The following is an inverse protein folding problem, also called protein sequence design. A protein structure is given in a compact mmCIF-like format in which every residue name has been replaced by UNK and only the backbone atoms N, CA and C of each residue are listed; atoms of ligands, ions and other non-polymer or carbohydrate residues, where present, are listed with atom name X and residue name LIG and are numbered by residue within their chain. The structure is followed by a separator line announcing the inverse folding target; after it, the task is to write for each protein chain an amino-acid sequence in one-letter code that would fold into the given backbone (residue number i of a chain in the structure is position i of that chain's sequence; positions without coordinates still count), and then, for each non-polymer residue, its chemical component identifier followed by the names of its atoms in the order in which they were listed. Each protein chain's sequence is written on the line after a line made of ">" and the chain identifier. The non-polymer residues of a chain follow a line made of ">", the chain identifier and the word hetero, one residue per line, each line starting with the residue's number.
data_IF_891907860180
#
_entry.id   IF_891907860180
#
_cell.length_a   1.000
_cell.length_b   1.000
_cell.length_c   1.000
_cell.angle_alpha   90.00
_cell.angle_beta   90.00
_cell.angle_gamma   90.00
#
_symmetry.space_group_name_H-M   'P 1'
#
loop_
_entity.id
_entity.type
_entity.pdbx_description
1 polymer ?
#
# COMPACT_ATOMS: atom_id res chain seq x y z
N UNK A 1 -21.98 21.39 20.89
CA UNK A 1 -20.96 21.33 20.26
C UNK A 1 -19.57 20.15 20.35
N UNK A 2 -19.85 18.53 20.11
CA UNK A 2 -18.94 17.99 20.52
C UNK A 2 -17.78 17.41 19.50
N UNK A 3 -16.87 18.05 19.23
CA UNK A 3 -16.17 17.38 18.74
C UNK A 3 -15.50 15.76 18.88
N UNK A 4 -15.00 15.24 17.94
CA UNK A 4 -14.53 13.76 18.14
C UNK A 4 -13.38 14.01 18.92
N UNK A 5 -13.25 13.36 20.07
CA UNK A 5 -12.28 13.07 21.11
C UNK A 5 -11.43 11.86 20.22
N UNK A 6 -9.66 12.57 20.63
CA UNK A 6 -9.48 10.77 19.83
C UNK A 6 -9.19 9.85 21.13
N UNK A 7 -9.69 8.61 20.45
CA UNK A 7 -9.48 7.66 21.38
C UNK A 7 -7.65 7.29 21.88
N UNK A 8 -7.62 6.85 23.26
CA UNK A 8 -6.48 6.89 23.43
C UNK A 8 -5.62 5.33 22.92
N UNK A 9 -4.94 5.62 22.84
CA UNK A 9 -4.21 4.73 22.24
C UNK A 9 -2.74 3.87 23.38
N UNK A 10 -2.44 2.81 23.59
CA UNK A 10 -1.54 2.52 24.19
C UNK A 10 -0.27 1.74 23.42
N UNK A 11 0.54 2.92 22.85
CA UNK A 11 1.79 2.26 22.23
C UNK A 11 2.23 1.02 23.14
N UNK A 12 2.85 0.09 22.38
CA UNK A 12 3.80 -0.84 22.20
C UNK A 12 5.15 -0.66 22.06
N UNK A 13 5.77 0.28 21.27
CA UNK A 13 6.62 0.57 20.70
C UNK A 13 7.27 1.80 21.30
N UNK A 14 8.14 1.76 21.49
CA UNK A 14 9.07 3.20 22.16
C UNK A 14 10.29 4.07 21.44
N UNK A 15 10.09 3.35 20.31
CA UNK A 15 11.16 3.62 19.11
C UNK A 15 10.88 4.80 17.94
N UNK A 16 9.66 5.66 18.05
CA UNK A 16 9.44 6.77 17.57
C UNK A 16 9.84 7.89 16.49
N UNK A 17 11.13 8.03 17.24
CA UNK A 17 12.16 8.67 16.72
C UNK A 17 13.28 7.84 15.85
N UNK A 18 12.98 6.76 15.53
CA UNK A 18 13.69 5.86 14.33
C UNK A 18 13.22 5.90 13.61
N UNK A 19 13.61 5.49 12.14
CA UNK A 19 12.97 4.85 11.05
C UNK A 19 12.26 3.34 10.91
N UNK A 20 11.03 2.61 11.10
CA UNK A 20 11.30 1.59 10.83
C UNK A 20 11.99 0.49 9.88
N UNK A 21 11.81 -0.50 10.24
CA UNK A 21 12.59 -1.39 9.10
C UNK A 21 11.55 -1.06 7.56
N UNK A 22 12.34 -1.10 6.66
CA UNK A 22 11.66 -0.98 5.30
C UNK A 22 10.02 -2.06 5.06
N UNK A 23 10.59 -3.23 5.44
CA UNK A 23 9.67 -4.76 5.37
C UNK A 23 9.68 -4.87 6.89
N UNK A 24 8.70 -4.82 7.44
CA UNK A 24 8.88 -5.19 9.10
C UNK A 24 8.53 -6.37 9.30
N UNK A 25 9.85 -6.97 9.83
CA UNK A 25 9.80 -8.58 9.74
C UNK A 25 8.31 -9.30 10.61
N UNK A 26 7.80 -8.71 11.34
CA UNK A 26 7.03 -9.00 12.42
C UNK A 26 5.95 -9.37 12.07
N UNK A 27 5.36 -7.95 10.49
CA UNK A 27 4.00 -7.66 9.83
C UNK A 27 4.24 -9.10 8.84
N UNK A 28 5.43 -9.42 8.21
CA UNK A 28 5.58 -10.02 6.72
C UNK A 28 5.44 -11.62 7.45
N UNK A 29 6.08 -11.80 8.69
CA UNK A 29 5.89 -13.17 9.16
C UNK A 29 4.13 -13.91 9.36
N UNK A 30 4.31 -13.30 10.09
CA UNK A 30 2.54 -13.17 10.34
C UNK A 30 1.57 -13.08 9.33
N UNK A 31 1.97 -12.08 8.45
CA UNK A 31 0.53 -12.30 7.22
C UNK A 31 1.02 -13.76 6.29
N UNK A 32 2.32 -13.72 6.55
CA UNK A 32 2.47 -15.18 5.57
C UNK A 32 2.14 -16.55 5.98
N UNK A 33 1.92 -16.50 7.50
CA UNK A 33 1.75 -17.52 8.10
C UNK A 33 -0.11 -17.34 7.61
N UNK A 34 -0.76 -16.19 7.86
CA UNK A 34 -2.24 -16.29 7.78
C UNK A 34 -2.95 -16.81 6.49
N UNK A 35 -1.84 -16.17 5.46
CA UNK A 35 -2.08 -16.33 3.91
C UNK A 35 -1.42 -18.15 3.48
N UNK A 36 -0.75 -18.35 4.22
CA UNK A 36 -0.12 -19.89 4.06
C UNK A 36 0.37 -19.92 3.02
N UNK A 37 1.54 -18.90 2.81
CA UNK A 37 2.71 -18.76 1.80
C UNK A 37 4.10 -18.39 2.00
N UNK A 38 5.08 -18.47 1.81
CA UNK A 38 6.72 -18.29 2.20
C UNK A 38 6.67 -16.49 2.14
N UNK A 39 7.23 -16.43 3.48
CA UNK A 39 7.80 -14.55 3.60
C UNK A 39 8.48 -14.02 2.45
N UNK A 40 9.38 -14.66 1.45
CA UNK A 40 9.40 -14.11 0.49
C UNK A 40 8.37 -13.98 -0.55
N UNK A 41 7.30 -14.21 -0.58
CA UNK A 41 6.27 -14.27 -1.46
C UNK A 41 4.95 -13.44 -1.07
N UNK A 42 5.72 -12.42 0.14
CA UNK A 42 4.76 -11.22 1.22
C UNK A 42 5.90 -9.72 0.72
N UNK A 43 5.02 -9.11 0.37
CA UNK A 43 5.56 -7.85 0.30
C UNK A 43 4.60 -6.63 1.33
N UNK A 44 5.02 -5.59 2.20
CA UNK A 44 3.89 -4.45 2.61
C UNK A 44 4.13 -3.51 1.87
N UNK A 45 3.07 -2.64 1.69
CA UNK A 45 2.57 -1.51 1.14
C UNK A 45 1.44 -0.51 2.14
N UNK A 46 1.39 0.25 1.91
CA UNK A 46 0.52 1.87 2.34
C UNK A 46 -1.00 1.23 1.46
N UNK A 47 -1.47 -0.06 1.50
CA UNK A 47 -2.37 -0.25 0.96
C UNK A 47 -2.46 -1.29 -0.22
N UNK A 48 -3.39 -1.45 -1.25
CA UNK A 48 -3.61 -2.08 -1.80
C UNK A 48 -2.93 -1.05 -3.25
N UNK A 49 -3.34 0.14 -3.54
CA UNK A 49 -2.70 1.44 -4.36
C UNK A 49 -1.61 1.15 -4.79
N UNK A 50 -1.14 1.11 -3.43
CA UNK A 50 0.59 1.30 -3.54
C UNK A 50 1.17 0.27 -4.52
N UNK A 51 0.12 -1.12 -3.76
CA UNK A 51 0.93 -2.27 -4.56
C UNK A 51 0.23 -2.39 -6.26
N UNK A 52 -0.37 -1.67 -6.48
CA UNK A 52 -1.18 -1.52 -7.91
C UNK A 52 0.10 -0.56 -8.69
N UNK A 53 0.10 0.86 -7.79
CA UNK A 53 1.08 1.77 -8.47
C UNK A 53 2.56 1.15 -8.63
N UNK A 54 2.88 0.05 -7.60
CA UNK A 54 4.43 0.01 -8.00
C UNK A 54 4.49 -1.86 -8.92
N UNK A 55 3.28 -2.30 -9.22
CA UNK A 55 2.98 -3.36 -9.99
C UNK A 55 3.30 -2.82 -11.32
N UNK A 56 2.54 -1.83 -11.72
CA UNK A 56 2.24 -0.44 -12.78
C UNK A 56 3.66 -0.18 -13.41
N UNK A 57 4.41 0.82 -11.98
CA UNK A 57 5.90 1.31 -12.63
C UNK A 57 7.19 0.22 -12.48
N UNK A 58 7.16 -1.34 -12.10
CA UNK A 58 8.22 -2.30 -12.24
C UNK A 58 7.70 -2.78 -13.83
N UNK A 59 6.45 -2.81 -14.23
CA UNK A 59 6.31 -3.67 -15.81
C UNK A 59 5.91 -2.54 -16.89
N UNK A 60 5.27 -1.51 -16.57
CA UNK A 60 4.78 -0.79 -18.13
C UNK A 60 5.47 0.27 -17.90
N UNK A 61 5.98 0.88 -19.32
CA UNK A 61 6.52 2.03 -19.52
C UNK A 61 5.88 2.92 -19.84
N UNK A 62 5.69 3.98 -19.30
CA UNK A 62 5.19 5.37 -19.67
C UNK A 62 4.93 5.56 -21.23
N UNK A 63 3.92 5.90 -21.31
CA UNK A 63 3.36 6.35 -22.73
C UNK A 63 3.03 4.90 -23.70
N UNK A 64 3.63 4.13 -23.32
CA UNK A 64 3.00 2.84 -23.88
C UNK A 64 2.28 1.82 -23.88
N UNK A 65 0.54 2.14 -24.10
CA UNK A 65 -0.38 1.42 -23.84
C UNK A 65 -0.69 0.30 -23.90
N UNK A 66 -0.86 -0.75 -22.83
CA UNK A 66 -1.54 -1.68 -22.84
C UNK A 66 -2.54 -1.83 -22.39
N UNK A 67 -3.61 -1.40 -22.46
CA UNK A 67 -4.83 -0.99 -21.74
C UNK A 67 -5.70 -2.61 -21.29
N UNK A 68 -5.49 -3.72 -21.72
CA UNK A 68 -6.02 -4.45 -22.36
C UNK A 68 -6.17 -5.78 -20.96
N UNK A 69 -5.65 -5.50 -20.22
CA UNK A 69 -5.25 -6.18 -19.00
C UNK A 69 -5.73 -5.57 -17.23
N UNK A 70 -6.12 -4.41 -17.32
CA UNK A 70 -6.24 -3.23 -16.32
C UNK A 70 -7.83 -3.40 -15.86
N UNK A 71 -8.26 -3.66 -15.07
CA UNK A 71 -9.68 -3.96 -14.14
C UNK A 71 -10.20 -3.05 -14.07
N UNK A 72 -11.47 -2.52 -13.80
CA UNK A 72 -12.12 -1.52 -13.38
C UNK A 72 -11.34 -0.55 -12.59
N UNK A 73 -11.09 -1.16 -11.24
CA UNK A 73 -10.31 -0.57 -9.84
C UNK A 73 -9.38 -0.01 -10.45
N UNK A 74 -8.29 0.01 -10.95
CA UNK A 74 -7.64 0.19 -11.92
C UNK A 74 -7.54 1.34 -12.99
N UNK A 75 -8.45 1.48 -13.38
CA UNK A 75 -9.15 2.74 -14.05
C UNK A 75 -9.39 3.78 -13.23
N UNK A 76 -10.24 3.71 -12.05
CA UNK A 76 -10.89 4.05 -11.09
C UNK A 76 -9.30 4.89 -10.65
N UNK A 77 -8.35 4.27 -10.20
CA UNK A 77 -7.00 4.91 -9.46
C UNK A 77 -6.48 5.68 -10.13
N UNK A 78 -6.42 5.62 -11.63
CA UNK A 78 -5.50 6.40 -12.78
C UNK A 78 -6.58 7.63 -13.00
N UNK A 79 -7.73 7.59 -12.82
CA UNK A 79 -8.67 8.88 -13.29
C UNK A 79 -9.10 9.85 -12.31
N UNK A 80 -8.60 9.36 -10.97
CA UNK A 80 -8.05 10.03 -9.76
C UNK A 80 -7.37 11.03 -9.87
N UNK A 81 -5.85 10.46 -10.65
CA UNK A 81 -4.35 11.28 -10.95
C UNK A 81 -4.63 12.13 -12.23
N UNK A 82 -5.71 12.01 -12.93
CA UNK A 82 -6.14 12.89 -14.25
C UNK A 82 -7.02 13.99 -13.90
N UNK A 83 -7.22 14.48 -12.90
CA UNK A 83 -8.15 15.59 -12.62
C UNK A 83 -6.94 16.80 -13.18
N UNK A 84 -7.45 17.95 -13.53
CA UNK A 84 -6.93 19.38 -13.73
C UNK A 84 -6.44 19.87 -12.61
N UNK A 85 -5.41 20.17 -12.66
CA UNK A 85 -4.95 21.73 -11.70
C UNK A 85 -5.83 22.54 -11.91
N UNK A 86 -6.34 22.96 -10.95
CA UNK A 86 -7.71 24.16 -10.96
C UNK A 86 -6.12 25.65 -10.60
#
# INVERSE_FOLDING_TARGET
>A
MNSPTAVEFQLTQQTLNRYPECQPKAVIENYAQYAGVKPEQVLVSRGADEGIELVIRAFCEPGKRRHSLLSAHLWYVQRQRRKPLA
#
